data_IF_968045154371
#
_entry.id   IF_968045154371
#
_cell.length_a   1.000
_cell.length_b   1.000
_cell.length_c   1.000
_cell.angle_alpha   90.00
_cell.angle_beta   90.00
_cell.angle_gamma   90.00
#
_symmetry.space_group_name_H-M   'P 1'
#
loop_
_entity.id
_entity.type
_entity.pdbx_description
1 polymer ?
#
# COMPACT_ATOMS: atom_id res chain seq x y z
N UNK A 1 11.46 -2.94 14.31
CA UNK A 1 11.01 -1.78 13.52
C UNK A 1 10.11 -1.47 14.67
N UNK A 2 9.91 -0.11 15.37
CA UNK A 2 9.38 -0.03 15.83
C UNK A 2 8.42 1.20 15.67
N UNK A 3 7.14 0.81 15.12
CA UNK A 3 6.45 2.10 14.51
C UNK A 3 6.06 3.20 15.42
N UNK A 4 5.84 3.09 16.45
CA UNK A 4 5.54 4.49 17.47
C UNK A 4 7.25 5.45 17.19
N UNK A 5 8.43 4.76 17.22
CA UNK A 5 9.68 5.40 17.40
C UNK A 5 9.86 5.57 15.49
N UNK A 6 10.27 4.62 14.80
CA UNK A 6 11.00 4.97 13.56
C UNK A 6 10.02 5.50 12.23
N UNK A 7 8.70 5.13 12.52
CA UNK A 7 7.68 5.67 11.67
C UNK A 7 6.90 6.78 11.88
N UNK A 8 6.19 6.76 13.48
CA UNK A 8 5.93 8.29 13.82
C UNK A 8 6.87 9.27 13.94
N UNK A 9 8.82 9.16 14.14
CA UNK A 9 9.05 10.44 14.33
C UNK A 9 9.41 10.48 12.79
N UNK A 10 9.62 9.86 11.71
CA UNK A 10 9.89 10.46 10.51
C UNK A 10 8.25 11.19 9.95
N UNK A 11 7.14 10.60 10.38
CA UNK A 11 6.20 11.06 9.53
C UNK A 11 5.81 12.29 9.94
N UNK A 12 6.34 12.79 12.24
CA UNK A 12 6.37 13.92 12.37
C UNK A 12 7.20 15.02 11.75
N UNK A 13 8.26 14.71 11.54
CA UNK A 13 9.42 15.35 10.96
C UNK A 13 9.36 15.68 9.70
N UNK A 14 8.37 14.96 8.88
CA UNK A 14 8.33 15.02 7.38
C UNK A 14 6.77 16.36 7.25
N UNK A 15 5.78 15.88 8.25
CA UNK A 15 4.65 16.80 8.49
C UNK A 15 5.17 18.11 8.58
N UNK A 16 6.07 18.43 9.51
CA UNK A 16 6.68 19.48 9.86
C UNK A 16 7.44 20.71 8.84
N UNK A 17 7.97 19.93 7.75
CA UNK A 17 8.85 20.24 6.76
C UNK A 17 7.37 20.47 5.29
N UNK A 18 6.30 20.36 6.28
CA UNK A 18 5.20 20.55 5.06
C UNK A 18 4.63 19.98 3.47
N UNK A 19 5.17 18.45 4.17
CA UNK A 19 5.12 17.00 3.48
C UNK A 19 3.87 16.52 3.24
N UNK A 20 3.13 15.70 2.63
CA UNK A 20 1.81 15.15 2.76
C UNK A 20 2.21 13.90 2.94
N UNK A 21 2.39 13.14 4.17
CA UNK A 21 2.32 11.90 4.55
C UNK A 21 1.13 10.92 4.64
N UNK A 22 1.77 9.97 3.94
CA UNK A 22 0.58 8.26 3.92
C UNK A 22 1.58 7.31 4.27
N UNK A 23 0.84 6.51 5.57
CA UNK A 23 1.57 5.56 6.40
C UNK A 23 0.89 4.37 5.54
N UNK A 24 1.72 3.11 5.18
CA UNK A 24 0.90 2.11 4.53
C UNK A 24 0.49 1.12 5.84
N UNK A 25 -0.38 0.90 6.41
CA UNK A 25 -0.50 0.38 7.75
C UNK A 25 -0.29 -1.23 7.78
N UNK A 26 -0.27 -2.27 6.42
CA UNK A 26 -0.26 -3.67 6.22
C UNK A 26 1.90 -3.47 6.23
N UNK A 27 2.63 -2.66 6.22
CA UNK A 27 3.82 -2.68 5.54
C UNK A 27 4.64 -2.32 7.03
N UNK A 28 4.41 -1.71 7.90
CA UNK A 28 4.82 -1.62 9.63
C UNK A 28 3.91 -2.30 10.95
N UNK A 29 4.77 -3.04 11.80
CA UNK A 29 4.13 -3.43 12.48
C UNK A 29 4.88 -3.30 13.90
N UNK A 30 4.37 -3.22 15.25
CA UNK A 30 5.23 -3.22 16.22
C UNK A 30 4.64 -4.24 17.32
N UNK A 31 4.88 -4.32 18.56
CA UNK A 31 4.66 -4.95 19.49
C UNK A 31 2.89 -5.67 20.12
N UNK A 32 2.06 -4.81 20.03
CA UNK A 32 0.69 -4.86 20.14
C UNK A 32 -0.14 -4.19 19.17
N UNK A 33 -1.08 -4.39 18.98
CA UNK A 33 -2.02 -3.55 18.11
C UNK A 33 -2.55 -2.28 19.07
N UNK A 34 -2.50 -2.38 20.75
CA UNK A 34 -2.78 -0.88 20.91
C UNK A 34 -1.51 0.21 20.59
N UNK A 35 -0.52 -0.53 20.87
CA UNK A 35 0.74 0.14 20.28
C UNK A 35 0.97 0.98 18.67
N UNK A 36 0.26 0.33 17.93
CA UNK A 36 -0.52 0.33 16.47
C UNK A 36 -1.22 1.59 16.14
N UNK A 37 -2.56 1.15 17.15
CA UNK A 37 -3.54 2.64 17.09
C UNK A 37 -3.10 4.04 17.87
N UNK A 38 -2.29 3.42 18.82
CA UNK A 38 -1.49 4.84 19.87
C UNK A 38 -0.68 5.19 18.46
N UNK A 39 0.00 5.16 17.62
CA UNK A 39 0.92 5.43 16.96
C UNK A 39 0.34 6.22 15.59
N UNK A 40 -1.07 5.23 15.45
CA UNK A 40 -1.56 6.36 13.79
C UNK A 40 -2.16 7.07 14.43
N UNK A 41 -2.87 7.89 16.19
CA UNK A 41 -3.73 8.30 16.14
C UNK A 41 -2.35 10.00 16.42
N UNK A 42 -1.25 9.80 17.14
CA UNK A 42 -0.69 10.86 17.48
C UNK A 42 -0.06 10.84 15.78
N UNK A 43 0.21 10.31 14.84
CA UNK A 43 0.42 10.75 13.35
C UNK A 43 -0.65 11.40 12.91
N UNK A 44 -1.73 11.15 13.30
CA UNK A 44 -2.94 11.83 12.41
C UNK A 44 -2.78 12.07 10.79
N UNK A 45 -1.66 11.04 10.04
CA UNK A 45 -1.48 10.57 8.65
C UNK A 45 -3.00 9.68 7.94
N UNK A 46 -2.94 10.24 6.79
CA UNK A 46 -3.98 8.80 5.97
C UNK A 46 -3.24 7.51 6.27
N UNK A 47 -3.98 6.58 7.22
CA UNK A 47 -3.40 4.93 6.74
C UNK A 47 -4.12 4.36 6.36
N UNK A 48 -2.78 3.96 4.84
CA UNK A 48 -3.69 3.64 3.46
C UNK A 48 -3.05 2.13 3.46
N UNK A 49 -3.59 1.10 2.97
CA UNK A 49 -3.17 0.01 2.11
C UNK A 49 -2.50 -0.18 1.12
N UNK A 50 -1.50 -0.94 0.70
CA UNK A 50 -0.59 -1.19 0.12
C UNK A 50 -1.66 -1.49 -1.15
N UNK A 51 -2.51 -1.90 -1.57
CA UNK A 51 -3.41 -1.61 -2.57
C UNK A 51 -4.05 -0.22 -2.76
N UNK A 52 -4.16 0.42 -1.74
CA UNK A 52 -4.41 1.57 -2.00
C UNK A 52 -3.66 2.58 -2.84
N UNK A 53 -2.15 2.63 -2.12
CA UNK A 53 -1.15 3.47 -2.60
C UNK A 53 -1.04 2.84 -3.67
N UNK A 54 -0.79 1.73 -4.14
CA UNK A 54 -0.64 1.61 -5.80
C UNK A 54 -1.94 1.97 -6.50
N UNK A 55 -2.89 1.76 -6.19
CA UNK A 55 -4.00 2.32 -7.29
C UNK A 55 -3.82 3.51 -6.99
N UNK A 56 -3.79 3.89 -6.32
CA UNK A 56 -3.97 6.30 -6.35
C UNK A 56 -2.41 6.27 -7.27
N UNK A 57 -0.99 6.01 -6.89
CA UNK A 57 -0.55 6.06 -7.85
C UNK A 57 -0.18 5.72 -9.58
N UNK A 58 -1.46 4.63 -9.74
CA UNK A 58 -1.75 4.03 -11.12
C UNK A 58 -2.38 5.33 -11.58
N UNK A 59 -3.62 5.74 -10.76
CA UNK A 59 -4.93 6.61 -11.38
C UNK A 59 -5.94 5.89 -12.12
N UNK A 60 -5.37 5.26 -13.47
CA UNK A 60 -5.98 4.62 -14.31
C UNK A 60 -5.47 3.24 -14.99
N UNK A 61 -6.31 2.01 -14.99
CA UNK A 61 -5.71 0.36 -15.51
C UNK A 61 -5.63 0.85 -17.03
N UNK A 62 -5.83 1.91 -17.84
CA UNK A 62 -5.10 1.89 -19.24
C UNK A 62 -4.09 2.92 -18.93
N UNK A 63 -3.40 3.29 -18.63
CA UNK A 63 -2.17 4.55 -18.25
C UNK A 63 -1.16 3.92 -18.24
N UNK A 64 0.43 4.31 -18.47
CA UNK A 64 1.37 3.81 -17.88
C UNK A 64 1.38 4.00 -16.65
N UNK A 65 2.42 2.92 -16.37
CA UNK A 65 1.97 2.12 -15.14
C UNK A 65 0.75 1.37 -14.28
N UNK A 66 -0.18 1.44 -15.28
CA UNK A 66 -1.54 0.78 -15.55
C UNK A 66 -1.57 -0.68 -15.52
N UNK A 67 -1.90 -1.75 -15.84
CA UNK A 67 -2.33 -3.11 -15.75
C UNK A 67 -1.20 -3.83 -16.41
N UNK A 68 -0.97 -3.06 -17.65
CA UNK A 68 0.44 -4.04 -18.36
C UNK A 68 1.35 -4.36 -17.75
N UNK A 69 1.57 -3.21 -16.77
CA UNK A 69 3.33 -2.91 -16.68
C UNK A 69 2.95 -3.57 -14.87
N UNK A 70 1.80 -3.03 -13.89
CA UNK A 70 1.55 -3.35 -12.84
C UNK A 70 1.10 -4.80 -12.75
N UNK A 71 0.46 -5.32 -13.56
CA UNK A 71 0.04 -7.13 -13.76
C UNK A 71 0.85 -7.68 -12.91
N UNK A 72 2.32 -7.60 -12.90
CA UNK A 72 3.36 -8.61 -12.45
C UNK A 72 3.33 -8.40 -10.66
N UNK A 73 3.34 -7.30 -10.18
CA UNK A 73 3.30 -7.01 -8.80
C UNK A 73 2.30 -6.99 -8.46
N UNK A 74 1.38 -6.99 -9.07
CA UNK A 74 -0.35 -7.49 -8.39
C UNK A 74 -0.10 -9.54 -8.55
N UNK A 75 0.45 -10.09 -9.62
CA UNK A 75 0.53 -11.21 -8.42
C UNK A 75 1.80 -11.98 -8.05
N UNK A 76 2.62 -10.83 -7.59
CA UNK A 76 3.26 -11.64 -6.96
C UNK A 76 2.74 -11.27 -5.12
N UNK A 77 2.28 -9.70 -5.01
CA UNK A 77 2.14 -9.67 -3.55
C UNK A 77 0.69 -9.40 -3.25
N UNK A 78 -0.33 -9.51 -4.08
CA UNK A 78 -2.03 -9.96 -4.09
C UNK A 78 -2.21 -11.53 -4.59
N UNK A 79 -1.93 -12.59 -3.96
CA UNK A 79 -1.60 -14.08 -4.32
C UNK A 79 -3.44 -14.30 -4.83
N UNK A 80 -4.37 -13.63 -4.11
CA UNK A 80 -5.81 -13.37 -4.30
C UNK A 80 -6.31 -13.11 -5.85
N UNK A 81 -5.65 -11.98 -6.31
CA UNK A 81 -5.29 -11.40 -7.67
C UNK A 81 -5.20 -12.12 -8.62
N UNK A 82 -3.49 -12.42 -8.41
CA UNK A 82 -2.72 -13.42 -9.09
C UNK A 82 -3.41 -14.72 -9.82
N UNK A 83 -4.11 -15.03 -8.50
CA UNK A 83 -5.37 -16.30 -8.73
C UNK A 83 -6.43 -16.23 -9.65
N UNK A 84 -6.95 -15.06 -9.67
CA UNK A 84 -8.18 -14.11 -10.66
C UNK A 84 -7.57 -14.30 -12.18
N UNK A 85 -6.55 -13.74 -12.20
CA UNK A 85 -5.65 -12.85 -13.33
C UNK A 85 -5.35 -14.50 -13.90
N UNK A 86 -4.57 -15.19 -13.56
CA UNK A 86 -3.99 -16.43 -13.65
C UNK A 86 -5.28 -17.37 -14.74
N UNK A 87 -6.18 -17.39 -13.81
CA UNK A 87 -7.76 -18.34 -13.84
C UNK A 87 -8.58 -17.55 -15.71
N UNK A 88 -8.26 -15.83 -15.48
CA UNK A 88 -9.05 -15.32 -16.35
C UNK A 88 -8.03 -15.85 -17.91
N UNK A 89 -6.71 -15.65 -17.80
CA UNK A 89 -5.82 -15.66 -18.56
C UNK A 89 -6.26 -17.20 -19.24
N UNK A 90 -6.21 -18.19 -18.86
CA UNK A 90 -6.64 -20.08 -19.10
C UNK A 90 -8.09 -19.65 -19.73
N UNK A 91 -8.96 -18.89 -19.37
CA UNK A 91 -9.87 -18.99 -19.44
C UNK A 91 -10.97 -18.22 -20.91
N UNK A 92 -10.35 -17.18 -21.11
CA UNK A 92 -10.18 -16.03 -22.31
C UNK A 92 -9.52 -16.98 -23.40
N UNK A 93 -10.66 -17.01 -24.45
CA UNK A 93 -10.39 -17.67 -25.37
C UNK A 93 -8.89 -16.61 -26.69
N UNK A 94 -8.11 -17.67 -27.14
CA UNK A 94 -6.99 -16.65 -27.73
C UNK A 94 -7.62 -16.26 -28.84
N UNK A 95 -7.84 -14.70 -28.60
CA UNK A 95 -7.85 -13.74 -29.59
C UNK A 95 -6.96 -13.43 -30.65
#
# INVERSE_FOLDING_TARGET
>A
MIPRVCTAFLALSLLEKGYKVFANFEAYGTYSRRNTDEANDRMRVGCWSERAVVTDLMGDWRQTLGYPESSSYFDQYFPVYGMVERNFKVAAPSS
#
